data_IF_017702700240
#
_entry.id   IF_017702700240
#
_cell.length_a   1.000
_cell.length_b   1.000
_cell.length_c   1.000
_cell.angle_alpha   90.00
_cell.angle_beta   90.00
_cell.angle_gamma   90.00
#
_symmetry.space_group_name_H-M   'P 1'
#
loop_
_entity.id
_entity.type
_entity.pdbx_description
1 polymer ?
#
# COMPACT_ATOMS: atom_id res chain seq x y z
N UNK A 1 -27.31 51.33 -14.97
CA UNK A 1 -28.20 50.03 -14.73
C UNK A 1 -29.20 49.74 -16.30
N UNK A 2 -30.13 50.73 -16.37
CA UNK A 2 -31.44 51.13 -17.03
C UNK A 2 -30.41 50.84 -18.36
N UNK A 3 -29.71 52.03 -19.21
CA UNK A 3 -29.45 51.87 -20.20
C UNK A 3 -28.92 50.50 -20.85
N UNK A 4 -27.81 49.87 -19.73
CA UNK A 4 -27.86 48.27 -20.32
C UNK A 4 -29.17 47.50 -20.03
N UNK A 5 -29.51 47.32 -19.81
CA UNK A 5 -30.81 46.47 -19.81
C UNK A 5 -31.76 47.28 -21.95
N UNK A 6 -31.38 48.35 -21.89
CA UNK A 6 -32.23 48.90 -23.02
C UNK A 6 -30.96 48.65 -23.80
N UNK A 7 -30.14 48.81 -23.74
CA UNK A 7 -28.78 48.26 -24.91
C UNK A 7 -29.21 47.18 -24.95
N UNK A 8 -29.16 45.88 -24.70
CA UNK A 8 -29.85 44.61 -24.27
C UNK A 8 -31.10 44.20 -24.91
N UNK A 9 -31.93 44.85 -24.71
CA UNK A 9 -33.20 44.82 -25.37
C UNK A 9 -33.44 44.79 -26.69
N UNK A 10 -32.47 45.80 -26.62
CA UNK A 10 -32.39 46.82 -28.48
C UNK A 10 -31.80 45.33 -29.45
N UNK A 11 -30.89 44.98 -28.91
CA UNK A 11 -29.77 44.05 -29.57
C UNK A 11 -30.78 42.62 -29.30
N UNK A 12 -31.41 42.28 -28.67
CA UNK A 12 -32.48 40.80 -28.65
C UNK A 12 -33.29 41.31 -29.56
N UNK A 13 -34.24 42.24 -29.61
CA UNK A 13 -35.20 42.46 -30.40
C UNK A 13 -34.48 42.97 -31.98
N UNK A 14 -33.01 43.15 -32.27
CA UNK A 14 -32.64 43.52 -33.75
C UNK A 14 -32.11 42.41 -34.25
N UNK A 15 -31.92 41.46 -33.69
CA UNK A 15 -30.86 40.34 -34.18
C UNK A 15 -31.22 38.82 -33.75
N UNK A 16 -30.46 38.09 -34.89
CA UNK A 16 -30.92 36.35 -34.36
C UNK A 16 -30.91 35.80 -33.17
N UNK A 17 -31.13 35.58 -32.48
CA UNK A 17 -30.38 34.81 -31.17
C UNK A 17 -30.56 32.93 -32.11
N UNK A 18 -29.38 32.98 -31.49
CA UNK A 18 -29.34 31.45 -31.90
C UNK A 18 -29.70 30.40 -31.74
N UNK A 19 -30.22 30.55 -30.17
CA UNK A 19 -30.60 29.08 -29.35
C UNK A 19 -32.63 29.48 -29.42
N UNK A 20 -33.18 28.58 -29.72
CA UNK A 20 -34.86 28.69 -29.65
C UNK A 20 -34.86 27.73 -28.18
N UNK A 21 -34.53 28.53 -27.04
CA UNK A 21 -34.87 28.30 -24.90
C UNK A 21 -36.31 28.02 -24.99
N UNK A 22 -37.52 28.48 -26.08
CA UNK A 22 -38.78 28.03 -25.54
C UNK A 22 -38.83 26.09 -26.39
N UNK A 23 -38.39 26.06 -26.97
CA UNK A 23 -37.81 24.65 -27.52
C UNK A 23 -36.92 23.98 -26.65
N UNK A 24 -35.95 24.37 -26.33
CA UNK A 24 -35.47 23.46 -25.27
C UNK A 24 -36.47 23.05 -24.02
N UNK A 25 -36.88 23.97 -23.67
CA UNK A 25 -37.43 24.04 -22.24
C UNK A 25 -38.57 22.69 -22.28
N UNK A 26 -38.76 22.49 -23.44
CA UNK A 26 -40.18 21.29 -23.81
C UNK A 26 -39.41 19.61 -24.38
N UNK A 27 -38.04 19.99 -24.18
CA UNK A 27 -37.33 18.39 -24.70
C UNK A 27 -37.53 17.32 -23.25
N UNK A 28 -37.09 16.12 -23.85
CA UNK A 28 -37.55 15.38 -22.52
C UNK A 28 -36.09 15.00 -21.91
N UNK A 29 -35.74 15.57 -20.69
CA UNK A 29 -34.46 15.53 -20.06
C UNK A 29 -34.51 14.38 -19.31
N UNK A 30 -35.12 13.27 -19.13
CA UNK A 30 -34.91 11.77 -18.83
C UNK A 30 -33.74 10.68 -18.80
N UNK A 31 -33.32 11.32 -20.38
CA UNK A 31 -32.21 10.78 -21.23
C UNK A 31 -30.87 11.43 -20.74
N UNK A 32 -30.88 12.35 -20.15
CA UNK A 32 -29.84 13.36 -20.32
C UNK A 32 -28.75 12.78 -19.18
N UNK A 33 -27.56 13.02 -19.35
CA UNK A 33 -26.11 11.82 -18.64
C UNK A 33 -26.50 10.83 -18.52
N UNK A 34 -26.94 9.52 -18.94
CA UNK A 34 -26.73 8.36 -18.34
C UNK A 34 -25.59 7.83 -17.59
N UNK A 35 -26.18 7.01 -16.60
CA UNK A 35 -25.58 6.18 -15.15
C UNK A 35 -24.39 6.28 -16.24
N UNK A 36 -23.99 5.10 -17.01
CA UNK A 36 -22.79 4.82 -17.59
C UNK A 36 -21.97 5.25 -17.77
N UNK A 37 -22.97 6.64 -19.03
CA UNK A 37 -21.80 7.34 -19.67
C UNK A 37 -20.97 8.16 -18.59
N UNK A 38 -22.03 8.42 -17.01
CA UNK A 38 -21.18 9.26 -16.30
C UNK A 38 -20.09 8.75 -15.52
N UNK A 39 -20.16 7.06 -15.57
CA UNK A 39 -18.57 6.47 -15.24
C UNK A 39 -17.75 6.58 -16.41
N UNK A 40 -18.21 6.41 -17.49
CA UNK A 40 -17.10 6.23 -18.24
C UNK A 40 -16.14 8.13 -18.18
N UNK A 41 -17.18 8.88 -18.35
CA UNK A 41 -16.02 10.36 -18.50
C UNK A 41 -16.01 10.36 -16.61
N UNK A 42 -15.95 9.99 -15.89
CA UNK A 42 -15.53 9.82 -14.43
C UNK A 42 -14.33 8.72 -14.59
N UNK A 43 -14.26 8.03 -15.63
CA UNK A 43 -13.12 7.07 -15.81
C UNK A 43 -11.46 7.66 -16.92
N UNK A 44 -12.49 8.23 -18.34
CA UNK A 44 -11.70 9.26 -18.49
C UNK A 44 -10.46 10.51 -18.61
N UNK A 45 -11.57 11.37 -17.67
CA UNK A 45 -10.90 12.50 -17.15
C UNK A 45 -10.65 12.11 -15.70
N UNK A 46 -10.33 11.26 -15.02
CA UNK A 46 -9.94 10.96 -13.79
C UNK A 46 -10.98 11.41 -12.41
N UNK A 47 -11.77 12.28 -13.06
CA UNK A 47 -13.28 12.36 -11.71
C UNK A 47 -13.52 11.43 -10.96
N UNK A 48 -13.64 11.21 -9.81
CA UNK A 48 -14.16 10.85 -8.82
C UNK A 48 -16.01 10.27 -8.97
N UNK A 49 -16.26 9.47 -9.38
CA UNK A 49 -18.22 9.22 -9.84
C UNK A 49 -18.45 9.73 -8.36
N UNK A 50 -18.13 9.49 -7.73
CA UNK A 50 -19.22 9.72 -5.96
C UNK A 50 -20.24 8.48 -5.81
N UNK A 51 -20.67 8.81 -4.70
CA UNK A 51 -21.90 8.04 -4.22
C UNK A 51 -23.01 7.92 -4.92
N UNK A 52 -23.72 8.62 -6.29
CA UNK A 52 -24.56 9.25 -6.86
C UNK A 52 -24.81 10.16 -7.28
N UNK A 53 -24.87 11.03 -5.64
CA UNK A 53 -25.37 12.82 -5.61
C UNK A 53 -24.62 13.48 -6.44
N UNK A 54 -23.44 12.90 -7.08
CA UNK A 54 -22.27 14.33 -7.67
C UNK A 54 -22.88 13.97 -8.79
N UNK A 55 -23.53 12.73 -9.26
CA UNK A 55 -23.67 12.56 -10.59
C UNK A 55 -25.18 13.56 -11.29
N UNK A 56 -26.04 13.23 -9.92
CA UNK A 56 -27.36 13.68 -9.98
C UNK A 56 -26.92 15.69 -10.29
N UNK A 57 -25.88 15.98 -9.46
CA UNK A 57 -25.50 17.55 -9.41
C UNK A 57 -25.43 17.68 -10.98
N UNK A 58 -24.60 17.12 -11.36
CA UNK A 58 -23.58 17.44 -12.85
C UNK A 58 -24.46 17.11 -13.66
N UNK A 59 -25.90 16.50 -13.87
CA UNK A 59 -27.28 16.39 -14.19
C UNK A 59 -28.13 17.58 -14.33
N UNK A 60 -28.43 17.59 -13.30
CA UNK A 60 -28.96 19.06 -12.80
C UNK A 60 -28.51 20.04 -13.74
N UNK A 61 -27.32 20.56 -13.36
CA UNK A 61 -26.26 21.51 -14.21
C UNK A 61 -26.33 21.29 -15.32
N UNK A 62 -26.19 20.31 -16.12
CA UNK A 62 -26.57 20.24 -17.56
C UNK A 62 -27.77 20.40 -17.66
N UNK A 63 -29.00 19.92 -16.90
CA UNK A 63 -30.11 20.27 -17.16
C UNK A 63 -30.45 22.16 -17.66
N UNK A 64 -30.04 22.41 -16.60
CA UNK A 64 -29.67 24.54 -16.34
C UNK A 64 -29.19 24.61 -17.12
N UNK A 65 -27.84 24.28 -17.48
CA UNK A 65 -27.43 24.91 -18.85
C UNK A 65 -27.73 24.93 -20.17
N UNK A 66 -28.53 23.65 -20.22
CA UNK A 66 -29.59 23.41 -22.01
C UNK A 66 -30.93 24.16 -22.13
N UNK A 67 -32.00 23.94 -21.10
CA UNK A 67 -33.22 24.72 -20.60
C UNK A 67 -33.00 25.62 -20.22
N UNK A 68 -32.21 26.43 -19.38
CA UNK A 68 -32.31 27.57 -18.88
C UNK A 68 -33.39 27.54 -17.85
N UNK A 69 -33.66 26.56 -17.38
CA UNK A 69 -34.61 26.28 -16.03
C UNK A 69 -34.34 26.14 -15.26
N UNK A 70 -34.83 26.25 -13.65
CA UNK A 70 -34.05 26.41 -12.72
C UNK A 70 -33.61 24.90 -12.10
N UNK A 71 -32.92 24.66 -11.49
CA UNK A 71 -32.05 23.01 -11.62
C UNK A 71 -33.08 22.54 -10.29
N UNK A 72 -34.56 22.76 -9.92
CA UNK A 72 -35.22 21.94 -9.15
C UNK A 72 -36.24 21.43 -10.16
N UNK A 73 -36.47 21.99 -11.35
CA UNK A 73 -37.14 21.15 -12.37
C UNK A 73 -36.41 20.01 -13.11
N UNK A 74 -35.65 20.15 -12.75
CA UNK A 74 -34.28 18.68 -13.42
C UNK A 74 -34.84 17.53 -13.14
N UNK A 75 -35.20 16.55 -13.77
CA UNK A 75 -35.55 15.07 -13.75
C UNK A 75 -34.51 14.56 -12.60
N UNK A 76 -35.40 14.16 -11.49
CA UNK A 76 -34.45 13.38 -10.28
C UNK A 76 -34.00 14.08 -9.32
N UNK A 77 -34.15 15.60 -8.97
CA UNK A 77 -33.99 16.06 -8.53
C UNK A 77 -34.84 16.21 -6.71
N UNK A 78 -34.31 15.60 -5.69
CA UNK A 78 -34.86 15.40 -4.64
C UNK A 78 -34.84 16.41 -3.47
N UNK A 79 -36.56 17.65 -3.13
CA UNK A 79 -36.72 18.57 -2.34
C UNK A 79 -35.79 18.19 -0.80
N UNK A 80 -35.84 16.52 -0.78
CA UNK A 80 -35.62 16.32 1.07
C UNK A 80 -34.28 16.34 1.45
N UNK A 81 -33.45 16.91 1.17
CA UNK A 81 -31.80 17.05 0.90
C UNK A 81 -31.53 18.64 -0.05
N UNK A 82 -32.10 19.80 0.29
CA UNK A 82 -31.61 20.87 -0.63
C UNK A 82 -30.84 21.23 -0.16
N UNK A 83 -30.76 21.70 1.12
CA UNK A 83 -29.39 22.33 1.83
C UNK A 83 -27.76 21.73 1.24
N UNK A 84 -27.87 20.30 2.01
CA UNK A 84 -26.49 19.45 1.32
C UNK A 84 -26.57 19.65 0.09
N UNK A 85 -27.13 19.43 -0.30
CA UNK A 85 -27.31 19.31 -2.53
C UNK A 85 -26.87 20.75 -2.75
N UNK A 86 -27.26 21.63 -2.32
CA UNK A 86 -26.65 23.36 -2.63
C UNK A 86 -25.31 23.67 -2.43
N UNK A 87 -24.87 22.63 -1.01
CA UNK A 87 -23.44 22.95 -0.67
C UNK A 87 -22.34 22.23 -1.69
N UNK A 88 -23.20 20.68 -1.74
CA UNK A 88 -22.40 19.94 -2.71
C UNK A 88 -22.35 20.67 -4.44
N UNK A 89 -23.35 21.14 -4.61
CA UNK A 89 -23.11 21.35 -6.68
C UNK A 89 -22.82 22.77 -6.39
N UNK A 90 -22.35 22.98 -5.42
CA UNK A 90 -21.04 24.60 -5.31
C UNK A 90 -20.18 24.53 -5.39
N UNK A 91 -20.21 23.59 -4.70
CA UNK A 91 -18.28 22.68 -4.54
C UNK A 91 -18.13 21.97 -5.69
N UNK A 92 -18.95 21.43 -6.23
CA UNK A 92 -18.74 20.26 -7.38
C UNK A 92 -18.59 21.55 -8.63
N UNK A 93 -19.55 22.56 -8.74
CA UNK A 93 -18.98 23.14 -9.71
C UNK A 93 -17.86 24.04 -9.97
N UNK A 94 -17.35 24.26 -8.43
CA UNK A 94 -15.62 24.44 -8.14
C UNK A 94 -14.67 24.33 -8.90
N UNK A 95 -15.05 22.75 -8.81
CA UNK A 95 -13.95 21.69 -8.97
C UNK A 95 -14.16 20.95 -9.88
N UNK A 96 -14.80 21.19 -11.07
CA UNK A 96 -14.56 21.03 -12.21
C UNK A 96 -13.19 20.89 -12.93
N UNK A 97 -12.78 19.73 -13.63
CA UNK A 97 -11.23 20.02 -14.51
C UNK A 97 -11.97 20.46 -15.77
N UNK A 98 -10.75 21.17 -16.50
CA UNK A 98 -11.18 21.50 -17.71
C UNK A 98 -11.44 20.18 -18.73
N UNK A 99 -10.92 19.37 -18.34
CA UNK A 99 -11.56 18.25 -19.17
C UNK A 99 -12.59 17.55 -18.61
N UNK A 100 -13.10 17.62 -17.71
CA UNK A 100 -14.63 17.23 -17.46
C UNK A 100 -15.51 18.42 -17.69
N UNK A 101 -15.14 19.46 -17.81
CA UNK A 101 -15.68 20.32 -18.55
C UNK A 101 -16.06 20.27 -20.16
N UNK A 102 -15.38 20.34 -20.44
CA UNK A 102 -15.10 19.76 -21.77
C UNK A 102 -16.20 18.51 -22.92
N UNK A 103 -16.00 17.57 -21.63
CA UNK A 103 -16.53 16.35 -21.84
C UNK A 103 -18.00 16.35 -21.75
N UNK A 104 -18.75 16.82 -19.94
CA UNK A 104 -19.92 17.37 -20.11
C UNK A 104 -20.35 18.55 -21.21
N UNK A 105 -19.81 19.04 -22.00
CA UNK A 105 -19.76 20.30 -23.01
C UNK A 105 -20.31 19.12 -24.22
N UNK A 106 -19.71 18.23 -24.69
CA UNK A 106 -19.61 17.33 -25.94
C UNK A 106 -20.63 16.44 -25.12
N UNK A 107 -21.17 16.18 -23.98
CA UNK A 107 -22.34 15.12 -23.39
C UNK A 107 -23.53 16.56 -24.13
N UNK A 108 -23.66 17.46 -23.40
CA UNK A 108 -24.85 18.37 -23.88
C UNK A 108 -25.00 18.77 -25.38
N UNK A 109 -23.97 18.58 -26.32
CA UNK A 109 -24.02 18.97 -27.76
C UNK A 109 -24.62 17.59 -28.29
N UNK A 110 -24.19 15.95 -28.02
CA UNK A 110 -24.71 15.14 -27.99
C UNK A 110 -26.20 14.75 -28.16
N UNK A 111 -26.94 15.12 -26.47
CA UNK A 111 -27.72 15.49 -26.08
C UNK A 111 -29.13 16.51 -27.30
N UNK A 112 -28.57 17.61 -27.31
CA UNK A 112 -28.99 18.39 -28.25
C UNK A 112 -29.00 17.83 -29.71
N UNK A 113 -28.45 17.42 -30.17
CA UNK A 113 -28.08 16.81 -31.38
C UNK A 113 -28.84 15.41 -31.63
N UNK A 114 -29.24 14.37 -30.71
CA UNK A 114 -30.39 13.27 -30.53
C UNK A 114 -31.25 14.10 -30.43
N UNK A 115 -31.73 15.38 -30.07
CA UNK A 115 -33.22 15.92 -30.52
C UNK A 115 -33.07 16.77 -31.85
N UNK A 116 -32.15 16.14 -32.71
CA UNK A 116 -31.93 17.25 -34.07
C UNK A 116 -32.02 18.80 -34.00
N UNK A 117 -31.16 19.08 -33.00
CA UNK A 117 -30.36 20.42 -32.53
C UNK A 117 -29.14 20.58 -32.68
N UNK A 118 -28.62 20.55 -34.10
CA UNK A 118 -27.25 20.44 -34.42
C UNK A 118 -26.74 21.92 -34.54
N UNK A 119 -27.88 22.43 -34.61
CA UNK A 119 -27.37 24.21 -35.50
C UNK A 119 -26.67 24.99 -34.21
N UNK A 120 -27.65 25.12 -33.35
CA UNK A 120 -27.13 25.85 -31.99
C UNK A 120 -26.39 25.46 -30.90
N UNK A 121 -25.33 26.49 -30.58
CA UNK A 121 -24.29 26.07 -29.54
C UNK A 121 -25.12 25.94 -28.23
N UNK A 122 -24.58 25.39 -26.99
CA UNK A 122 -25.25 24.68 -25.69
C UNK A 122 -25.24 25.64 -25.20
N UNK A 123 -24.60 26.87 -24.77
CA UNK A 123 -24.95 28.67 -24.31
C UNK A 123 -24.38 29.53 -25.10
N UNK A 124 -25.54 30.32 -25.21
CA UNK A 124 -25.36 31.82 -26.20
C UNK A 124 -25.72 32.76 -24.83
N UNK A 125 -24.55 33.90 -24.69
CA UNK A 125 -24.76 35.13 -24.54
C UNK A 125 -24.40 36.14 -24.95
N UNK A 126 -25.19 37.32 -25.21
CA UNK A 126 -25.27 38.57 -25.70
C UNK A 126 -23.96 38.77 -25.70
N UNK A 127 -22.88 39.65 -26.96
CA UNK A 127 -21.60 40.40 -26.73
C UNK A 127 -21.55 41.40 -25.65
N UNK A 128 -20.19 41.12 -24.71
CA UNK A 128 -20.44 42.12 -23.81
C UNK A 128 -19.60 43.17 -23.79
N UNK A 129 -19.50 43.75 -25.04
CA UNK A 129 -19.25 44.93 -26.01
C UNK A 129 -20.60 45.77 -26.00
N UNK A 130 -21.56 45.10 -25.83
CA UNK A 130 -22.95 46.34 -25.73
C UNK A 130 -22.44 47.15 -24.31
N UNK A 131 -21.85 46.79 -23.53
CA UNK A 131 -22.01 46.91 -22.20
C UNK A 131 -20.75 47.88 -22.08
N UNK A 132 -20.30 48.62 -23.25
CA UNK A 132 -18.69 49.17 -23.27
C UNK A 132 -19.25 50.88 -22.23
N UNK A 133 -17.97 51.36 -22.22
CA UNK A 133 -18.27 52.52 -21.59
C UNK A 133 -19.92 52.97 -20.74
N UNK A 134 -20.16 51.93 -19.71
CA UNK A 134 -21.47 51.71 -19.09
C UNK A 134 -20.23 51.36 -17.38
N UNK A 135 -20.55 52.14 -16.39
CA UNK A 135 -20.39 51.95 -15.04
C UNK A 135 -21.34 51.13 -14.59
N UNK A 136 -21.18 49.95 -14.51
CA UNK A 136 -21.85 48.79 -13.88
C UNK A 136 -21.44 48.50 -12.37
N UNK A 137 -22.30 48.26 -11.80
CA UNK A 137 -22.04 47.49 -10.69
C UNK A 137 -21.77 46.14 -10.36
N UNK A 138 -20.61 45.57 -9.55
CA UNK A 138 -20.09 44.51 -9.27
C UNK A 138 -18.79 44.70 -9.77
N UNK A 139 -17.93 43.92 -9.41
CA UNK A 139 -16.32 43.53 -9.75
C UNK A 139 -15.99 42.97 -11.68
N UNK A 140 -15.32 43.83 -11.68
CA UNK A 140 -14.73 43.81 -13.04
C UNK A 140 -13.77 42.08 -13.10
N UNK A 141 -14.70 41.29 -13.98
CA UNK A 141 -14.29 40.04 -14.05
C UNK A 141 -13.04 39.43 -14.69
N UNK A 142 -12.65 40.60 -15.87
CA UNK A 142 -11.43 40.46 -16.57
C UNK A 142 -10.27 40.75 -15.93
N UNK A 143 -9.82 41.35 -14.72
CA UNK A 143 -9.42 41.84 -13.31
C UNK A 143 -8.73 40.54 -13.01
N UNK A 144 -9.71 39.84 -12.46
CA UNK A 144 -9.55 38.55 -11.80
C UNK A 144 -8.51 38.08 -12.36
N UNK A 145 -6.98 37.88 -11.82
CA UNK A 145 -6.00 36.93 -11.85
C UNK A 145 -6.47 35.55 -11.98
N UNK A 146 -6.72 34.62 -13.13
CA UNK A 146 -7.05 33.28 -13.05
C UNK A 146 -6.24 32.49 -12.52
N UNK A 147 -4.83 32.93 -12.59
CA UNK A 147 -3.88 31.48 -12.33
C UNK A 147 -3.98 31.84 -10.72
N UNK A 148 -3.69 33.08 -10.11
CA UNK A 148 -3.54 33.16 -8.54
C UNK A 148 -4.82 32.54 -8.11
N UNK A 149 -6.47 32.58 -8.60
CA UNK A 149 -7.68 32.42 -8.49
C UNK A 149 -7.42 30.76 -8.30
N UNK A 150 -6.29 30.30 -9.61
CA UNK A 150 -6.88 28.47 -9.51
C UNK A 150 -5.49 28.09 -8.33
N UNK A 151 -4.45 28.94 -7.77
CA UNK A 151 -4.16 28.63 -6.39
C UNK A 151 -4.59 28.52 -5.04
N UNK A 152 -5.46 29.65 -5.11
CA UNK A 152 -6.55 29.84 -3.64
C UNK A 152 -7.43 28.79 -3.34
N UNK A 153 -8.22 27.97 -4.57
CA UNK A 153 -9.17 27.20 -4.38
C UNK A 153 -8.85 26.00 -4.45
N UNK A 154 -7.70 25.43 -4.42
CA UNK A 154 -7.03 23.83 -4.36
C UNK A 154 -6.66 23.07 -2.95
N UNK A 155 -6.86 24.25 -2.30
CA UNK A 155 -6.54 23.44 -0.29
C UNK A 155 -7.28 23.67 0.31
N UNK A 156 -8.55 23.81 0.04
CA UNK A 156 -9.58 24.63 1.45
C UNK A 156 -11.13 24.33 1.51
N UNK A 157 -11.27 24.16 2.30
CA UNK A 157 -12.93 23.20 2.67
C UNK A 157 -13.96 24.13 1.94
N UNK A 158 -13.59 25.73 2.35
CA UNK A 158 -14.46 26.88 1.85
C UNK A 158 -13.90 27.61 0.44
N UNK A 159 -13.25 26.80 -0.98
CA UNK A 159 -12.53 27.48 -1.56
C UNK A 159 -12.85 28.92 -2.22
N UNK A 160 -13.94 29.11 -2.45
CA UNK A 160 -14.45 30.16 -3.46
C UNK A 160 -14.90 31.47 -2.27
N UNK A 161 -15.47 31.49 -1.20
CA UNK A 161 -15.28 32.61 -0.16
C UNK A 161 -13.85 33.23 0.22
N UNK A 162 -13.02 32.40 0.39
CA UNK A 162 -11.67 32.93 0.75
C UNK A 162 -11.17 33.44 -0.85
N UNK A 163 -11.10 32.96 -2.00
CA UNK A 163 -10.93 33.47 -2.79
C UNK A 163 -11.34 35.05 -3.53
N UNK A 164 -12.73 35.14 -2.89
CA UNK A 164 -13.22 36.27 -3.16
C UNK A 164 -12.81 37.43 -2.39
N UNK A 165 -13.04 36.97 -0.76
CA UNK A 165 -11.93 37.68 0.46
C UNK A 165 -10.69 38.09 -0.20
N UNK A 166 -9.83 37.35 -0.60
CA UNK A 166 -8.01 37.58 -0.99
C UNK A 166 -8.35 38.55 -2.62
N UNK A 167 -9.07 37.62 -3.63
CA UNK A 167 -8.85 39.29 -4.59
C UNK A 167 -10.12 40.12 -4.31
N UNK A 168 -10.81 40.35 -3.19
CA UNK A 168 -11.21 41.48 -3.45
C UNK A 168 -12.74 41.70 -4.49
N UNK A 169 -13.41 40.45 -4.37
CA UNK A 169 -14.53 40.31 -5.38
C UNK A 169 -15.46 39.43 -4.70
N UNK A 170 -16.73 39.41 -5.22
CA UNK A 170 -17.77 38.51 -4.66
C UNK A 170 -17.88 36.99 -4.56
N UNK A 171 -18.47 36.31 -4.22
CA UNK A 171 -18.70 34.86 -4.72
C UNK A 171 -18.80 34.08 -5.54
N UNK A 172 -19.82 35.29 -6.09
CA UNK A 172 -20.37 34.88 -7.96
C UNK A 172 -19.80 35.46 -8.67
N UNK A 173 -19.09 36.96 -8.46
CA UNK A 173 -17.86 36.59 -9.63
C UNK A 173 -16.83 35.33 -9.82
N UNK A 174 -16.28 34.79 -8.76
CA UNK A 174 -15.41 33.66 -8.43
C UNK A 174 -16.10 32.42 -9.19
N UNK A 175 -17.19 31.83 -8.68
CA UNK A 175 -18.01 31.31 -9.30
C UNK A 175 -18.20 31.08 -11.01
N UNK A 176 -18.35 32.73 -11.70
CA UNK A 176 -18.65 32.57 -13.01
C UNK A 176 -17.43 32.40 -13.65
N UNK A 177 -16.23 33.20 -13.10
CA UNK A 177 -14.65 32.80 -13.53
C UNK A 177 -14.31 31.40 -13.55
N UNK A 178 -14.58 30.96 -12.39
CA UNK A 178 -14.36 28.93 -12.74
C UNK A 178 -15.23 28.37 -13.54
N UNK A 179 -16.01 29.09 -13.84
CA UNK A 179 -17.27 28.11 -14.85
C UNK A 179 -16.52 28.56 -16.72
N UNK A 180 -16.56 29.68 -16.01
CA UNK A 180 -15.53 30.08 -17.38
C UNK A 180 -13.78 29.76 -17.69
N UNK A 181 -13.05 29.30 -16.84
CA UNK A 181 -11.80 28.80 -16.50
C UNK A 181 -11.76 28.08 -15.58
N UNK A 182 -12.39 26.70 -16.21
CA UNK A 182 -12.09 25.81 -14.76
C UNK A 182 -10.69 24.96 -14.15
N UNK A 183 -10.48 25.48 -12.81
CA UNK A 183 -9.23 24.81 -12.59
C UNK A 183 -8.77 23.57 -12.49
N UNK A 184 -7.41 23.05 -13.00
CA UNK A 184 -7.01 21.80 -13.63
C UNK A 184 -6.58 21.05 -12.22
N UNK A 185 -6.78 19.88 -12.47
CA UNK A 185 -7.06 18.90 -11.90
C UNK A 185 -5.94 19.28 -11.24
N UNK A 186 -5.69 18.60 -9.50
CA UNK A 186 -4.14 18.25 -9.12
C UNK A 186 -3.72 16.83 -9.29
N UNK A 187 -2.74 16.74 -9.47
CA UNK A 187 -1.86 15.16 -9.85
C UNK A 187 -2.82 14.42 -8.96
N UNK A 188 -3.60 13.37 -9.31
CA UNK A 188 -4.35 12.30 -8.31
C UNK A 188 -3.38 11.67 -7.22
N UNK A 189 -4.46 11.52 -6.08
CA UNK A 189 -3.96 11.00 -4.83
C UNK A 189 -3.78 9.53 -5.50
N UNK A 190 -2.97 8.24 -4.82
CA UNK A 190 -3.25 7.07 -5.18
C UNK A 190 -4.58 6.66 -4.83
N UNK A 191 -5.07 6.93 -4.09
CA UNK A 191 -6.62 6.33 -3.82
C UNK A 191 -7.73 6.83 -4.85
N UNK A 192 -7.50 8.43 -5.17
CA UNK A 192 -8.21 8.90 -6.00
C UNK A 192 -7.79 8.19 -7.36
N UNK A 193 -6.96 8.05 -7.70
CA UNK A 193 -6.77 7.20 -9.17
C UNK A 193 -7.15 5.54 -8.82
N UNK A 194 -7.20 5.02 -7.82
CA UNK A 194 -7.50 3.67 -8.18
C UNK A 194 -9.05 4.03 -8.28
N UNK A 195 -9.93 4.91 -7.50
CA UNK A 195 -11.60 4.55 -7.56
C UNK A 195 -12.01 5.10 -8.64
N UNK A 196 -11.35 6.10 -9.47
CA UNK A 196 -11.80 6.38 -11.05
C UNK A 196 -11.37 5.84 -11.92
N UNK A 197 -10.65 4.49 -11.40
CA UNK A 197 -9.91 3.51 -12.54
C UNK A 197 -8.74 4.28 -13.33
N UNK A 198 -8.27 5.13 -13.39
CA UNK A 198 -7.45 5.93 -13.77
C UNK A 198 -6.03 5.07 -13.76
N UNK A 199 -6.23 4.42 -12.65
CA UNK A 199 -4.83 3.29 -12.77
C UNK A 199 -4.89 1.95 -14.06
N UNK A 200 -5.97 1.67 -14.37
CA UNK A 200 -6.71 0.69 -15.17
C UNK A 200 -6.25 1.18 -16.16
N UNK A 201 -7.01 2.34 -16.72
CA UNK A 201 -6.94 3.25 -17.80
C UNK A 201 -5.41 3.29 -18.57
N UNK A 202 -4.60 3.80 -17.15
CA UNK A 202 -3.04 4.09 -17.83
C UNK A 202 -2.36 3.02 -18.38
N UNK A 203 -2.73 1.61 -17.06
CA UNK A 203 -1.89 0.37 -17.53
C UNK A 203 -2.50 -0.13 -18.77
N UNK A 204 -3.67 0.59 -19.71
CA UNK A 204 -4.03 0.07 -20.47
C UNK A 204 -3.45 0.59 -22.05
N UNK A 205 -2.95 1.63 -21.47
CA UNK A 205 -2.61 2.47 -22.72
C UNK A 205 -0.88 1.99 -22.65
N UNK A 206 0.16 1.76 -21.34
CA UNK A 206 1.55 1.75 -21.18
C UNK A 206 1.82 0.27 -21.40
N UNK A 207 0.39 -0.83 -21.12
CA UNK A 207 0.24 -2.08 -21.41
C UNK A 207 -0.92 -2.43 -22.43
N UNK A 208 -0.36 -2.52 -23.62
CA UNK A 208 -1.83 -2.44 -24.49
C UNK A 208 -1.25 -4.33 -24.51
N UNK A 209 -2.72 -4.89 -24.93
CA UNK A 209 -2.67 -6.77 -25.30
C UNK A 209 -1.44 -7.03 -25.59
N UNK A 210 -0.82 -6.60 -26.87
CA UNK A 210 0.02 -7.31 -27.57
C UNK A 210 1.32 -7.56 -27.02
N UNK A 211 1.51 -5.97 -26.05
CA UNK A 211 2.88 -6.08 -25.24
C UNK A 211 2.22 -7.19 -24.08
N UNK A 212 1.38 -7.30 -23.83
CA UNK A 212 0.93 -7.92 -22.02
C UNK A 212 1.18 -9.44 -23.16
N UNK A 213 0.13 -10.03 -23.90
CA UNK A 213 1.12 -11.81 -24.76
C UNK A 213 2.22 -11.33 -24.73
N UNK A 214 3.07 -10.68 -25.31
CA UNK A 214 4.55 -10.81 -25.42
C UNK A 214 5.14 -10.83 -23.59
N UNK A 215 4.88 -10.09 -23.39
CA UNK A 215 5.44 -10.34 -21.70
C UNK A 215 5.04 -12.03 -21.06
N UNK A 216 4.01 -11.75 -21.26
CA UNK A 216 3.22 -12.88 -20.16
C UNK A 216 3.58 -14.26 -20.88
N UNK A 217 3.22 -14.76 -22.14
CA UNK A 217 2.83 -15.82 -22.72
C UNK A 217 4.41 -16.02 -23.69
N UNK A 218 5.27 -15.29 -24.18
CA UNK A 218 6.12 -15.52 -24.81
C UNK A 218 7.39 -15.30 -24.14
N UNK A 219 7.72 -14.68 -23.39
CA UNK A 219 9.18 -14.26 -22.28
C UNK A 219 8.88 -14.32 -21.20
N UNK A 220 7.74 -15.74 -21.52
CA UNK A 220 7.15 -16.39 -20.10
C UNK A 220 7.23 -15.37 -18.54
N UNK A 221 6.96 -14.19 -18.53
CA UNK A 221 7.39 -13.49 -17.54
C UNK A 221 6.11 -13.43 -16.45
N UNK A 222 5.79 -13.76 -15.22
CA UNK A 222 5.05 -13.65 -14.01
C UNK A 222 4.82 -12.50 -13.75
N UNK A 223 3.15 -11.98 -13.36
CA UNK A 223 2.51 -10.84 -13.28
C UNK A 223 3.45 -9.91 -12.20
N UNK A 224 4.06 -10.71 -11.30
CA UNK A 224 5.32 -9.89 -10.58
C UNK A 224 6.21 -9.33 -11.07
N UNK A 225 6.69 -9.94 -11.75
CA UNK A 225 7.80 -9.32 -13.04
C UNK A 225 7.27 -8.28 -14.15
N UNK A 226 6.24 -8.62 -14.48
CA UNK A 226 5.64 -7.63 -15.13
C UNK A 226 5.21 -6.18 -14.27
N UNK A 227 4.54 -6.51 -13.11
CA UNK A 227 4.54 -5.38 -12.08
C UNK A 227 5.77 -4.19 -11.77
N UNK A 228 6.90 -5.07 -11.44
CA UNK A 228 8.31 -4.64 -11.15
C UNK A 228 8.75 -4.18 -12.02
N UNK A 229 8.76 -4.53 -13.54
CA UNK A 229 8.51 -3.60 -15.40
C UNK A 229 8.25 -2.64 -15.65
N UNK A 230 6.75 -2.65 -15.26
CA UNK A 230 5.81 -1.67 -15.93
C UNK A 230 5.26 -0.78 -14.43
N UNK A 231 5.57 -0.92 -13.34
CA UNK A 231 5.09 -0.14 -12.58
C UNK A 231 3.81 -0.60 -11.79
N UNK A 232 3.01 -1.24 -12.61
CA UNK A 232 2.08 -1.47 -12.27
C UNK A 232 1.50 -2.58 -11.21
N UNK A 233 0.09 -2.60 -10.11
CA UNK A 233 0.17 -3.58 -9.38
C UNK A 233 -0.07 -4.90 -9.92
N UNK A 234 0.48 -6.09 -9.45
CA UNK A 234 -0.33 -7.69 -9.88
C UNK A 234 -2.17 -7.29 -10.38
N UNK A 235 -2.77 -7.00 -9.23
CA UNK A 235 -3.99 -6.89 -9.22
C UNK A 235 -4.42 -5.94 -10.57
N UNK A 236 -3.99 -5.22 -11.06
CA UNK A 236 -4.13 -3.92 -12.01
C UNK A 236 -3.83 -4.99 -13.11
N UNK A 237 -2.76 -5.44 -13.45
CA UNK A 237 -2.09 -6.64 -14.42
C UNK A 237 -3.28 -7.75 -13.86
N UNK A 238 -3.66 -8.59 -13.61
CA UNK A 238 -4.97 -9.45 -13.30
C UNK A 238 -6.32 -8.93 -14.09
N UNK A 239 -6.91 -7.91 -13.37
CA UNK A 239 -7.51 -6.96 -14.13
C UNK A 239 -7.53 -6.87 -15.84
N UNK A 240 -6.65 -6.34 -16.31
CA UNK A 240 -6.25 -6.11 -17.74
C UNK A 240 -6.07 -7.90 -17.82
N UNK A 241 -5.31 -8.96 -17.77
CA UNK A 241 -5.37 -10.06 -18.30
C UNK A 241 -6.89 -10.89 -18.33
N UNK A 242 -7.88 -10.28 -17.57
CA UNK A 242 -9.51 -10.96 -17.84
C UNK A 242 -9.66 -10.17 -18.86
N UNK A 243 -9.75 -8.51 -18.92
CA UNK A 243 -10.45 -7.97 -20.26
C UNK A 243 -9.45 -8.06 -21.38
N UNK A 244 -8.47 -8.36 -21.29
CA UNK A 244 -7.36 -9.06 -23.09
C UNK A 244 -7.85 -10.26 -23.45
N UNK A 245 -8.72 -11.25 -22.17
CA UNK A 245 -8.95 -12.55 -22.51
C UNK A 245 -7.65 -13.31 -22.35
N UNK A 246 -6.65 -12.77 -21.83
CA UNK A 246 -5.38 -13.83 -21.67
C UNK A 246 -5.90 -14.86 -20.73
N UNK A 247 -5.49 -16.07 -20.59
CA UNK A 247 -5.45 -16.88 -19.87
C UNK A 247 -4.40 -16.83 -18.33
N UNK A 248 -5.07 -16.89 -17.58
CA UNK A 248 -4.35 -16.58 -15.96
C UNK A 248 -3.67 -18.31 -15.56
N UNK A 249 -2.47 -18.24 -15.73
CA UNK A 249 -1.52 -19.50 -15.24
C UNK A 249 -2.16 -19.83 -13.66
N UNK A 250 -2.94 -20.97 -13.68
CA UNK A 250 -3.47 -21.75 -12.91
C UNK A 250 -2.10 -21.64 -11.63
N UNK A 251 -2.31 -20.50 -10.44
CA UNK A 251 -1.38 -20.80 -9.04
C UNK A 251 -0.16 -20.52 -9.03
N UNK A 252 0.55 -20.76 -8.32
CA UNK A 252 2.13 -20.13 -8.11
C UNK A 252 3.19 -21.31 -8.25
N UNK A 253 3.11 -21.70 -9.81
CA UNK A 253 3.14 -22.85 -10.19
C UNK A 253 4.88 -22.48 -11.18
N UNK A 254 5.18 -21.04 -11.02
CA UNK A 254 6.08 -20.52 -11.11
C UNK A 254 6.87 -20.12 -10.35
N UNK A 255 7.20 -21.05 -9.20
CA UNK A 255 8.69 -21.27 -8.65
C UNK A 255 9.38 -22.16 -9.33
N UNK A 256 10.01 -21.87 -10.41
CA UNK A 256 11.48 -22.32 -10.35
C UNK A 256 11.99 -23.79 -10.13
N UNK A 257 11.78 -25.19 -10.65
CA UNK A 257 12.19 -26.08 -10.05
C UNK A 257 13.56 -25.98 -9.10
N UNK A 258 13.19 -25.33 -8.15
CA UNK A 258 14.44 -25.18 -7.43
C UNK A 258 14.85 -26.58 -6.58
N UNK A 259 15.77 -27.46 -7.24
CA UNK A 259 15.75 -29.13 -6.66
C UNK A 259 14.35 -29.38 -6.28
N UNK A 260 14.08 -30.73 -7.03
CA UNK A 260 13.24 -31.58 -6.51
C UNK A 260 14.51 -32.34 -5.39
N UNK A 261 13.74 -32.64 -4.70
CA UNK A 261 14.13 -33.41 -3.20
C UNK A 261 13.62 -34.86 -3.58
N UNK A 262 14.31 -36.00 -3.79
CA UNK A 262 13.43 -37.00 -4.53
C UNK A 262 13.39 -37.60 -2.61
N UNK A 263 12.47 -38.54 -2.84
CA UNK A 263 11.67 -39.11 -1.21
C UNK A 263 12.79 -40.36 -0.82
N UNK A 264 13.29 -41.03 -1.98
CA UNK A 264 14.00 -42.48 -1.35
C UNK A 264 15.94 -41.26 -0.56
N UNK A 265 15.98 -39.79 -1.22
CA UNK A 265 17.08 -39.48 -0.54
C UNK A 265 16.88 -39.22 0.88
N UNK A 266 15.57 -38.11 0.96
CA UNK A 266 14.89 -37.51 1.97
C UNK A 266 14.65 -38.66 3.15
N UNK A 267 14.29 -39.91 2.99
CA UNK A 267 13.88 -40.79 4.08
C UNK A 267 15.64 -41.70 3.97
N UNK A 268 16.61 -41.86 3.50
CA UNK A 268 18.17 -42.44 3.37
C UNK A 268 18.76 -41.39 4.58
N UNK A 269 18.65 -39.83 4.31
CA UNK A 269 19.12 -38.93 4.86
C UNK A 269 18.92 -38.62 6.51
N UNK A 270 17.36 -38.30 6.70
CA UNK A 270 16.41 -38.18 7.59
C UNK A 270 15.96 -38.79 8.69
N UNK A 271 16.05 -40.50 7.76
CA UNK A 271 15.18 -41.55 8.81
C UNK A 271 16.23 -42.50 9.07
N UNK A 272 17.12 -42.48 8.26
CA UNK A 272 18.16 -43.61 8.40
C UNK A 272 19.88 -42.82 8.42
N UNK A 273 20.21 -41.62 8.45
CA UNK A 273 21.10 -41.18 8.85
C UNK A 273 20.93 -40.42 10.07
N UNK A 274 19.38 -39.62 9.87
CA UNK A 274 19.04 -39.24 11.38
C UNK A 274 19.65 -38.01 11.22
N UNK A 275 19.94 -36.96 10.06
CA UNK A 275 20.31 -35.64 10.12
C UNK A 275 18.72 -34.31 9.91
N UNK A 276 19.39 -33.58 10.32
CA UNK A 276 18.01 -32.40 10.39
C UNK A 276 17.75 -31.95 9.06
N UNK A 277 16.65 -31.26 9.36
CA UNK A 277 15.98 -31.06 8.27
C UNK A 277 16.56 -29.90 7.67
N UNK A 278 17.44 -28.99 9.08
CA UNK A 278 18.13 -27.71 8.80
C UNK A 278 19.55 -28.01 7.95
N UNK A 279 20.02 -28.68 8.41
CA UNK A 279 21.58 -29.03 7.36
C UNK A 279 21.33 -29.39 6.29
N UNK A 280 19.79 -30.36 5.79
CA UNK A 280 19.67 -31.14 4.83
C UNK A 280 19.00 -29.52 3.65
N UNK A 281 18.67 -28.33 4.16
CA UNK A 281 17.95 -27.98 3.51
C UNK A 281 19.26 -26.66 3.27
N UNK A 282 20.22 -26.81 4.36
CA UNK A 282 21.65 -25.75 3.85
C UNK A 282 22.29 -26.42 2.60
N UNK A 283 22.68 -28.10 2.57
CA UNK A 283 23.34 -28.52 1.44
C UNK A 283 22.60 -28.62 0.25
N UNK A 284 21.36 -28.69 0.52
CA UNK A 284 20.05 -28.53 -0.83
C UNK A 284 20.18 -27.28 -1.50
N UNK A 285 20.99 -25.82 -0.36
CA UNK A 285 20.54 -24.51 -0.99
C UNK A 285 19.00 -24.06 -1.09
N UNK A 286 18.47 -24.34 0.16
CA UNK A 286 17.04 -24.41 0.40
C UNK A 286 16.36 -23.91 1.59
N UNK A 287 15.66 -23.38 1.88
CA UNK A 287 15.11 -23.22 3.53
C UNK A 287 14.58 -24.38 4.02
N UNK A 288 14.97 -24.39 5.60
CA UNK A 288 14.12 -25.62 6.29
C UNK A 288 12.93 -25.46 6.09
N UNK A 289 12.19 -24.59 5.80
CA UNK A 289 10.40 -24.61 5.85
C UNK A 289 10.44 -25.11 4.30
N UNK A 290 10.80 -25.13 3.89
CA UNK A 290 10.66 -25.29 2.04
C UNK A 290 10.71 -27.34 1.93
N UNK A 291 11.98 -27.37 2.83
CA UNK A 291 12.61 -29.02 3.26
C UNK A 291 11.50 -29.72 3.85
N UNK A 292 10.67 -28.93 4.79
CA UNK A 292 9.71 -29.87 5.87
C UNK A 292 8.63 -29.76 4.72
N UNK A 293 8.35 -28.92 3.51
CA UNK A 293 7.40 -29.07 2.82
C UNK A 293 7.53 -29.81 1.97
N UNK A 294 8.59 -30.19 1.18
CA UNK A 294 9.19 -32.19 1.09
C UNK A 294 9.22 -32.81 1.45
N UNK A 295 9.22 -33.05 2.98
CA UNK A 295 9.08 -34.08 3.78
C UNK A 295 7.53 -34.57 4.26
N UNK A 296 6.31 -33.52 3.99
CA UNK A 296 5.30 -33.66 4.13
C UNK A 296 4.51 -34.25 2.70
N UNK A 297 5.11 -33.90 1.77
CA UNK A 297 4.61 -33.88 0.26
C UNK A 297 5.31 -35.59 -0.12
N UNK A 298 6.56 -36.16 0.76
CA UNK A 298 6.64 -37.37 0.25
C UNK A 298 5.96 -38.25 1.68
N UNK A 299 5.49 -37.73 2.66
CA UNK A 299 4.85 -38.93 3.61
C UNK A 299 6.06 -38.93 5.13
N UNK A 300 6.94 -38.92 4.36
CA UNK A 300 7.75 -39.07 5.62
C UNK A 300 7.79 -38.28 6.89
N UNK A 301 7.59 -38.92 7.89
CA UNK A 301 7.69 -38.86 9.26
C UNK A 301 8.25 -37.64 9.98
N UNK A 302 7.07 -36.83 10.24
CA UNK A 302 8.70 -35.21 11.22
C UNK A 302 8.46 -36.04 12.56
N UNK A 303 9.59 -35.19 13.26
CA UNK A 303 9.93 -35.94 14.38
C UNK A 303 9.51 -34.55 14.89
N UNK A 304 9.03 -34.73 16.66
CA UNK A 304 8.09 -33.64 17.48
C UNK A 304 8.84 -32.69 17.36
N UNK A 305 8.59 -31.59 17.86
CA UNK A 305 8.73 -29.96 17.94
C UNK A 305 9.03 -30.59 19.52
N UNK A 306 10.12 -30.23 19.74
CA UNK A 306 10.82 -29.41 21.23
C UNK A 306 11.88 -30.58 21.93
N UNK A 307 12.58 -31.58 21.30
CA UNK A 307 13.34 -32.56 21.72
C UNK A 307 14.61 -31.57 21.46
N UNK A 308 15.49 -31.47 22.71
CA UNK A 308 17.05 -30.98 22.78
C UNK A 308 17.62 -31.46 21.58
N UNK A 309 18.38 -30.95 21.11
CA UNK A 309 18.73 -30.69 19.41
C UNK A 309 19.53 -32.25 19.20
N UNK A 310 19.25 -32.70 18.22
CA UNK A 310 20.08 -34.14 18.50
C UNK A 310 21.50 -34.26 18.30
N UNK A 311 21.74 -32.82 17.47
CA UNK A 311 23.48 -32.41 17.30
C UNK A 311 23.55 -32.21 18.24
N UNK A 312 23.24 -31.44 19.25
CA UNK A 312 23.47 -31.10 20.92
C UNK A 312 23.98 -32.62 21.11
N UNK A 313 23.23 -33.28 21.30
CA UNK A 313 23.51 -34.72 21.93
C UNK A 313 24.78 -35.37 21.60
N UNK A 314 24.78 -35.51 20.26
CA UNK A 314 25.71 -35.99 19.51
C UNK A 314 27.47 -35.34 19.84
N UNK A 315 26.95 -34.23 19.75
CA UNK A 315 28.26 -33.26 20.41
C UNK A 315 28.79 -33.82 21.90
N UNK A 316 27.53 -33.70 22.51
CA UNK A 316 27.93 -34.39 23.99
C UNK A 316 28.35 -35.58 23.93
N UNK A 317 27.98 -36.56 23.09
CA UNK A 317 28.28 -38.08 22.87
C UNK A 317 29.37 -37.83 22.79
N UNK A 318 30.45 -37.20 21.44
CA UNK A 318 31.54 -37.23 20.66
C UNK A 318 32.57 -36.60 22.16
N UNK A 319 32.25 -35.17 22.44
CA UNK A 319 33.16 -34.23 23.36
C UNK A 319 33.08 -35.49 24.91
N UNK A 320 32.34 -36.20 25.28
CA UNK A 320 32.26 -37.30 26.16
C UNK A 320 33.25 -38.29 25.43
N UNK A 321 33.46 -39.10 24.85
CA UNK A 321 34.19 -40.00 24.35
C UNK A 321 35.89 -39.55 24.37
N UNK A 322 35.76 -38.48 24.03
CA UNK A 322 37.35 -37.79 23.82
C UNK A 322 37.79 -37.10 25.38
N UNK A 323 36.84 -37.25 26.43
CA UNK A 323 37.34 -36.42 27.66
C UNK A 323 38.05 -37.16 28.46
N UNK A 324 38.92 -36.61 29.45
CA UNK A 324 39.31 -37.34 30.17
C UNK A 324 38.18 -37.98 31.74
N UNK A 325 38.80 -39.46 31.52
CA UNK A 325 37.78 -39.80 32.59
C UNK A 325 36.65 -39.47 33.45
N UNK A 326 37.25 -37.95 34.44
CA UNK A 326 37.11 -37.25 35.24
C UNK A 326 35.94 -36.25 35.11
N UNK A 327 36.22 -36.20 33.95
CA UNK A 327 35.14 -35.15 33.14
C UNK A 327 33.38 -35.57 32.24
N UNK A 328 33.73 -36.55 32.33
CA UNK A 328 32.67 -37.69 31.37
C UNK A 328 31.21 -38.02 32.35
N UNK A 329 31.33 -37.97 33.71
CA UNK A 329 29.71 -37.40 33.96
C UNK A 329 29.23 -36.22 33.88
N UNK A 330 30.21 -35.08 33.95
CA UNK A 330 29.70 -33.26 34.12
C UNK A 330 29.71 -33.17 32.52
N UNK A 331 29.97 -34.18 31.58
CA UNK A 331 29.16 -33.78 29.96
C UNK A 331 28.41 -34.57 29.77
N UNK A 332 27.56 -35.36 30.10
CA UNK A 332 26.38 -36.08 29.65
C UNK A 332 24.79 -35.40 29.44
N UNK A 333 24.81 -33.79 30.26
CA UNK A 333 24.02 -32.81 30.63
C UNK A 333 23.67 -31.50 29.01
N UNK A 334 22.98 -31.02 29.22
CA UNK A 334 22.87 -30.06 27.90
C UNK A 334 23.29 -28.84 28.68
N UNK A 335 24.08 -27.84 27.65
CA UNK A 335 25.08 -27.20 27.90
C UNK A 335 26.09 -27.63 28.82
N UNK A 336 26.60 -29.07 29.18
CA UNK A 336 27.42 -29.40 29.85
C UNK A 336 29.23 -28.27 29.66
N UNK A 337 29.32 -28.74 28.45
CA UNK A 337 30.61 -28.16 28.05
C UNK A 337 30.22 -26.38 28.17
N UNK A 338 29.63 -25.67 28.48
CA UNK A 338 29.56 -24.74 28.85
C UNK A 338 29.66 -24.01 30.13
N UNK A 339 29.28 -24.89 31.16
CA UNK A 339 28.83 -24.94 32.63
C UNK A 339 30.65 -25.56 33.13
N UNK A 340 31.65 -26.11 32.44
CA UNK A 340 32.95 -26.69 32.79
C UNK A 340 33.57 -25.23 32.45
N UNK A 341 33.87 -25.12 31.15
CA UNK A 341 34.13 -23.40 31.17
C UNK A 341 33.73 -22.18 31.50
N UNK A 342 32.36 -22.13 32.41
CA UNK A 342 32.26 -21.62 33.35
C UNK A 342 32.50 -21.36 34.96
N UNK A 343 33.23 -22.12 34.87
CA UNK A 343 33.60 -23.23 36.33
C UNK A 343 34.95 -22.87 35.95
N UNK A 344 35.53 -23.17 35.06
CA UNK A 344 37.06 -22.63 34.83
C UNK A 344 37.90 -20.96 34.90
N UNK A 345 36.78 -20.34 34.36
CA UNK A 345 36.69 -19.14 34.06
C UNK A 345 36.59 -18.51 35.28
N UNK A 346 35.48 -19.02 36.45
CA UNK A 346 35.07 -18.67 37.34
C UNK A 346 36.13 -18.81 38.63
N UNK A 347 37.17 -19.69 38.61
CA UNK A 347 37.90 -20.27 39.13
C UNK A 347 39.24 -19.25 39.80
N UNK A 348 38.98 -18.44 38.82
CA UNK A 348 40.42 -16.78 38.63
C UNK A 348 39.90 -16.09 39.34
N UNK A 349 38.45 -16.02 39.76
CA UNK A 349 38.15 -14.71 40.82
C UNK A 349 38.03 -15.36 42.34
N UNK A 350 38.71 -14.16 43.20
CA UNK A 350 38.44 -14.76 44.34
C UNK A 350 37.54 -14.99 45.24
N UNK A 351 35.97 -14.86 44.45
CA UNK A 351 34.50 -15.33 45.29
C UNK A 351 33.53 -15.25 43.57
N UNK A 352 32.75 -16.05 43.88
CA UNK A 352 31.48 -16.29 42.93
C UNK A 352 30.47 -14.82 42.73
N UNK A 353 30.80 -14.53 43.94
CA UNK A 353 30.43 -12.77 43.55
C UNK A 353 30.88 -12.19 41.92
N UNK A 354 32.02 -11.68 42.87
CA UNK A 354 33.02 -11.31 42.01
C UNK A 354 33.00 -11.75 40.93
N UNK A 355 33.37 -13.08 40.44
CA UNK A 355 33.77 -14.22 39.33
C UNK A 355 31.96 -13.92 38.47
N UNK A 356 30.77 -14.01 39.00
CA UNK A 356 29.37 -13.28 38.08
C UNK A 356 29.21 -12.19 37.70
N UNK A 357 30.00 -11.02 37.79
CA UNK A 357 30.07 -9.48 37.71
C UNK A 357 31.25 -9.70 36.55
N UNK A 358 32.15 -10.12 37.30
CA UNK A 358 33.31 -10.24 35.96
C UNK A 358 33.55 -10.93 34.90
N UNK A 359 32.35 -11.81 34.85
CA UNK A 359 31.96 -12.91 33.69
C UNK A 359 30.53 -12.15 32.49
N UNK A 360 29.72 -11.27 33.71
CA UNK A 360 28.27 -10.62 33.13
C UNK A 360 27.14 -11.73 33.02
N UNK A 361 27.23 -12.78 34.05
CA UNK A 361 26.57 -14.01 34.54
C UNK A 361 25.69 -13.16 35.60
N UNK A 362 24.70 -13.76 35.88
CA UNK A 362 23.88 -13.83 37.51
C UNK A 362 24.25 -14.69 38.30
N UNK A 363 24.81 -14.04 39.42
CA UNK A 363 25.36 -14.97 40.13
C UNK A 363 24.60 -16.51 40.73
N UNK A 364 23.31 -16.11 40.72
CA UNK A 364 22.12 -17.74 41.20
C UNK A 364 22.61 -18.47 40.27
N UNK A 365 22.72 -17.70 38.85
CA UNK A 365 22.76 -19.10 37.59
C UNK A 365 23.98 -19.87 37.82
N UNK A 366 25.08 -18.87 38.10
CA UNK A 366 26.82 -19.30 38.32
C UNK A 366 26.53 -20.34 39.36
N UNK A 367 26.21 -19.93 40.34
CA UNK A 367 26.07 -20.99 41.55
C UNK A 367 25.10 -22.25 41.65
N UNK A 368 23.68 -22.33 40.90
CA UNK A 368 23.51 -23.62 40.49
C UNK A 368 24.24 -24.30 39.16
N UNK A 369 25.09 -23.40 38.75
CA UNK A 369 25.84 -23.88 37.52
C UNK A 369 27.06 -25.19 37.66
N UNK A 370 27.67 -24.72 38.91
CA UNK A 370 28.71 -25.19 39.88
C UNK A 370 28.29 -25.73 40.95
N UNK A 371 27.05 -25.91 41.69
CA UNK A 371 26.64 -27.05 42.51
C UNK A 371 26.05 -28.58 41.82
N UNK A 372 25.37 -27.90 40.23
CA UNK A 372 25.27 -29.33 39.15
C UNK A 372 26.68 -29.90 38.95
N UNK A 373 28.03 -29.42 38.75
CA UNK A 373 29.26 -29.88 38.32
C UNK A 373 28.93 -30.48 39.67
N UNK A 374 29.26 -30.14 41.05
CA UNK A 374 29.40 -30.54 41.81
C UNK A 374 28.96 -32.08 42.26
N UNK A 375 27.81 -32.62 42.12
CA UNK A 375 26.44 -33.38 42.56
C UNK A 375 27.16 -34.46 41.23
N UNK A 376 27.18 -33.83 40.23
CA UNK A 376 27.84 -34.81 39.17
C UNK A 376 28.85 -35.65 39.31
N UNK A 377 29.93 -34.73 39.71
CA UNK A 377 31.53 -35.23 39.56
C UNK A 377 31.87 -35.73 41.32
N UNK A 378 30.25 -35.82 42.35
CA UNK A 378 30.42 -36.43 43.44
C UNK A 378 31.60 -35.68 44.44
N UNK A 379 31.70 -34.75 44.35
CA UNK A 379 32.52 -33.53 45.53
C UNK A 379 32.55 -31.88 44.97
N UNK A 380 32.52 -31.45 46.32
CA UNK A 380 33.00 -29.98 45.90
C UNK A 380 34.11 -29.43 44.91
N UNK A 381 34.09 -29.01 44.30
CA UNK A 381 34.97 -28.55 43.37
C UNK A 381 35.90 -26.54 43.68
N UNK A 382 35.10 -26.27 44.95
CA UNK A 382 35.78 -24.78 45.62
C UNK A 382 35.46 -25.01 47.02
N UNK A 383 36.16 -24.38 47.90
CA UNK A 383 36.12 -23.79 48.62
C UNK A 383 35.30 -22.35 48.89
N UNK A 384 34.28 -22.02 49.26
CA UNK A 384 33.74 -21.06 49.59
C UNK A 384 34.51 -19.54 50.23
N UNK A 385 34.20 -18.81 49.74
CA UNK A 385 34.99 -17.42 50.09
C UNK A 385 34.05 -17.10 51.83
N UNK A 386 35.00 -17.02 52.76
CA UNK A 386 34.64 -16.51 53.93
C UNK A 386 35.15 -15.16 54.47
N UNK A 387 34.41 -14.19 55.12
CA UNK A 387 35.28 -12.70 55.48
C UNK A 387 36.36 -13.12 55.68
N UNK A 388 37.49 -12.04 54.73
CA UNK A 388 38.43 -12.13 54.84
C UNK A 388 39.41 -13.41 54.24
N UNK A 389 38.66 -14.59 53.70
CA UNK A 389 39.50 -15.37 52.91
C UNK A 389 38.64 -15.63 51.76
N UNK A 390 40.05 -15.32 50.55
CA UNK A 390 39.34 -15.46 49.14
C UNK A 390 39.25 -17.47 49.13
N UNK A 391 37.96 -17.36 47.64
CA UNK A 391 37.60 -18.61 47.32
C UNK A 391 38.83 -19.63 46.52
N UNK A 392 39.03 -20.86 46.62
CA UNK A 392 40.17 -21.90 46.72
C UNK A 392 40.04 -23.27 46.25
N UNK A 393 39.79 -23.14 45.10
CA UNK A 393 39.97 -24.45 44.60
C UNK A 393 40.06 -26.30 45.91
N UNK A 394 39.54 -27.36 45.35
CA UNK A 394 39.75 -27.94 46.35
C UNK A 394 40.30 -29.35 45.52
N UNK A 395 41.30 -30.32 46.30
CA UNK A 395 42.26 -31.48 45.45
C UNK A 395 41.43 -31.56 44.43
N UNK A 396 39.88 -31.79 44.14
CA UNK A 396 39.12 -32.51 43.28
C UNK A 396 38.80 -31.39 42.30
N UNK A 397 39.12 -30.30 42.88
CA UNK A 397 38.51 -28.91 41.77
C UNK A 397 39.65 -28.55 40.68
N UNK A 398 41.14 -28.34 41.80
CA UNK A 398 42.14 -28.45 40.97
C UNK A 398 42.77 -29.76 39.72
N UNK A 399 42.00 -31.23 40.18
CA UNK A 399 42.35 -32.04 38.91
C UNK A 399 41.30 -31.61 37.49
N UNK A 400 39.90 -31.21 37.87
CA UNK A 400 38.87 -31.24 37.09
C UNK A 400 39.62 -29.54 36.33
N UNK A 401 39.54 -28.53 36.89
CA UNK A 401 40.52 -27.45 36.41
C UNK A 401 41.60 -28.08 35.22
N UNK A 402 42.49 -28.73 35.69
CA UNK A 402 43.64 -28.89 34.76
C UNK A 402 43.09 -30.28 33.84
N UNK A 403 41.54 -30.79 33.69
CA UNK A 403 41.46 -31.57 33.21
C UNK A 403 40.77 -30.98 31.72
N UNK A 404 40.10 -29.74 32.13
CA UNK A 404 39.48 -28.64 31.44
C UNK A 404 40.49 -28.46 30.57
N UNK A 405 41.95 -27.72 31.03
CA UNK A 405 42.58 -27.17 30.37
C UNK A 405 43.16 -27.82 29.27
N UNK A 406 43.43 -29.17 29.43
CA UNK A 406 44.05 -30.19 28.44
C UNK A 406 42.78 -30.40 27.29
N UNK A 407 41.45 -30.48 27.82
CA UNK A 407 40.68 -30.36 26.92
C UNK A 407 40.24 -29.50 25.82
N UNK A 408 40.37 -28.22 26.46
CA UNK A 408 40.48 -27.03 25.47
C UNK A 408 41.63 -26.61 24.73
N UNK A 409 42.69 -27.17 24.82
CA UNK A 409 44.13 -27.66 24.06
C UNK A 409 44.26 -28.23 23.34
N UNK A 410 43.22 -29.06 23.19
CA UNK A 410 43.53 -30.02 22.46
C UNK A 410 41.99 -29.92 21.29
N UNK A 411 41.28 -28.55 21.49
CA UNK A 411 40.07 -28.10 20.60
C UNK A 411 40.79 -26.83 19.50
N UNK A 412 41.57 -26.34 19.92
CA UNK A 412 42.19 -25.41 19.41
C UNK A 412 43.53 -25.99 18.08
N UNK A 413 43.97 -27.22 18.29
CA UNK A 413 45.22 -28.07 17.04
C UNK A 413 44.06 -28.61 16.57
#
# INVERSE_FOLDING_TARGET
MTIALVRLADYLDSNDIPIDYQRRRRLDYSSLLPHELWLDICRRTGTSPGQGRREQIIRCRLFQRISGLPTEDAPGYRKVDEAPFKAEAARAAVLQTPELAGELDRVARDFLAAHDIDDEPVIWQPPTSLLDGLDLPGPDLARIDIPHLHRLVRPRKNPVQYAAEALGTTVEAIRLALHEHPAPAPPPTKSAARATGQVRRKARQDVAKETFVRLYLDEHQSLNQMAALTGFSRSVLTGLAHEYEVPLREGPQDYRRRGTVERDWLIEQYVHRRRTLADLAHKKGMSTANMARWAKTHNVPLRSRGGASHSQALRAIDQASRAPRILRPALGGQGASERLSRFAAASAYPSLGAAASGLGLNMFTLVAQINRIERELGGPLLVRAERRRPMTLTPLGRKVLRAIRTLQCDAQS
#
